data_IF_092999255584
#
_entry.id   IF_092999255584
#
_cell.length_a   1.000
_cell.length_b   1.000
_cell.length_c   1.000
_cell.angle_alpha   90.00
_cell.angle_beta   90.00
_cell.angle_gamma   90.00
#
_symmetry.space_group_name_H-M   'P 1'
#
loop_
_entity.id
_entity.type
_entity.pdbx_description
1 polymer ?
#
# COMPACT_ATOMS: atom_id res chain seq x y z
N UNK A 1 9.46 -18.67 8.97
CA UNK A 1 8.44 -18.61 7.78
C UNK A 1 8.98 -17.59 7.00
N UNK A 2 9.15 -18.07 5.61
CA UNK A 2 9.77 -17.00 4.28
C UNK A 2 8.45 -16.50 3.65
N UNK A 3 8.34 -15.55 4.67
CA UNK A 3 7.43 -14.37 4.06
C UNK A 3 7.71 -14.22 3.07
N UNK A 4 6.67 -14.30 1.91
CA UNK A 4 7.16 -14.19 0.11
C UNK A 4 6.80 -12.95 0.05
N UNK A 5 8.05 -11.98 -0.36
CA UNK A 5 8.00 -10.67 -0.66
C UNK A 5 7.15 -10.05 -1.69
N UNK A 6 6.53 -11.35 -2.36
CA UNK A 6 5.59 -10.79 -3.37
C UNK A 6 4.03 -10.69 -2.62
N UNK A 7 4.10 -11.75 -2.13
CA UNK A 7 2.22 -11.85 -0.91
C UNK A 7 2.70 -10.67 -0.21
N UNK A 8 3.73 -9.90 0.46
CA UNK A 8 3.45 -8.88 1.32
C UNK A 8 3.31 -7.32 0.01
N UNK A 9 4.04 -7.84 -1.09
CA UNK A 9 3.77 -6.58 -1.94
C UNK A 9 1.93 -6.78 -1.99
N UNK A 10 1.39 -7.99 -2.81
CA UNK A 10 0.01 -8.15 -2.86
C UNK A 10 -0.88 -7.39 -1.58
N UNK A 11 -0.48 -7.82 -0.34
CA UNK A 11 -1.09 -7.49 0.75
C UNK A 11 -1.29 -5.85 1.22
N UNK A 12 -0.31 -5.23 1.08
CA UNK A 12 0.05 -4.12 1.03
C UNK A 12 -0.77 -3.33 -0.29
N UNK A 13 -0.62 -3.96 -1.02
CA UNK A 13 -1.07 -3.14 -2.46
C UNK A 13 -2.96 -3.08 -2.05
N UNK A 14 -3.49 -4.15 -1.50
CA UNK A 14 -4.25 -4.49 -1.32
C UNK A 14 -5.29 -3.65 -0.26
N UNK A 15 -4.59 -4.02 0.98
CA UNK A 15 -4.76 -2.45 2.25
C UNK A 15 -4.57 -1.01 1.54
N UNK A 16 -4.03 -0.75 0.62
CA UNK A 16 -4.07 0.70 0.47
C UNK A 16 -5.24 1.10 -0.29
N UNK A 17 -5.75 0.18 -1.10
CA UNK A 17 -6.88 -0.07 -2.25
C UNK A 17 -7.94 -0.05 -1.25
N UNK A 18 -8.04 -0.54 0.00
CA UNK A 18 -9.34 -0.41 0.72
C UNK A 18 -9.18 1.06 1.76
N UNK A 19 -7.82 1.30 1.86
CA UNK A 19 -7.90 2.96 2.79
C UNK A 19 -8.27 3.72 1.43
N UNK A 20 -7.44 3.66 0.18
CA UNK A 20 -8.14 4.63 -0.72
C UNK A 20 -9.92 4.63 -0.91
N UNK A 21 -10.41 3.60 -0.67
CA UNK A 21 -12.38 3.54 -0.84
C UNK A 21 -12.80 4.23 0.16
N UNK A 22 -11.74 4.64 1.71
CA UNK A 22 -12.09 4.50 3.03
C UNK A 22 -11.71 6.04 2.92
N UNK A 23 -10.49 6.49 2.44
CA UNK A 23 -10.46 7.77 2.39
C UNK A 23 -11.50 9.08 1.21
N UNK A 24 -12.03 8.09 0.28
CA UNK A 24 -13.07 8.98 -0.48
C UNK A 24 -14.16 8.81 0.09
N UNK A 25 -14.63 7.92 0.58
CA UNK A 25 -15.91 7.86 1.27
C UNK A 25 -16.14 8.82 2.37
N UNK A 26 -15.04 9.02 3.27
CA UNK A 26 -14.70 10.02 4.48
C UNK A 26 -14.75 11.34 3.78
N UNK A 27 -13.73 11.95 2.67
CA UNK A 27 -14.22 13.15 1.88
C UNK A 27 -15.02 13.28 1.48
N UNK A 28 -16.30 12.43 0.95
CA UNK A 28 -17.50 12.50 0.19
C UNK A 28 -18.45 12.80 1.66
N UNK A 29 -18.34 12.37 2.87
CA UNK A 29 -19.34 12.77 3.60
C UNK A 29 -18.90 13.65 4.83
N UNK A 30 -17.67 13.85 5.00
CA UNK A 30 -17.07 14.54 6.01
C UNK A 30 -15.75 15.84 5.37
N UNK A 31 -15.69 16.20 4.16
CA UNK A 31 -15.15 16.60 3.41
C UNK A 31 -13.42 16.26 3.42
N UNK A 32 -12.91 16.89 2.57
CA UNK A 32 -11.03 16.69 1.88
C UNK A 32 -10.49 16.59 2.96
N UNK A 33 -10.84 17.99 4.15
CA UNK A 33 -10.17 18.73 5.19
C UNK A 33 -10.14 18.03 6.34
N UNK A 34 -11.37 16.98 6.60
CA UNK A 34 -11.59 16.04 7.96
C UNK A 34 -10.36 15.35 8.18
N UNK A 35 -10.02 15.24 9.42
CA UNK A 35 -8.90 14.30 10.17
C UNK A 35 -9.07 12.78 10.01
N UNK A 36 -10.12 12.29 9.13
CA UNK A 36 -10.48 10.65 9.20
C UNK A 36 -9.98 10.39 7.50
N UNK A 37 -9.93 11.84 6.73
CA UNK A 37 -10.22 11.70 5.67
C UNK A 37 -8.42 11.50 5.02
N UNK A 38 -7.85 12.77 5.91
CA UNK A 38 -6.12 12.93 5.98
C UNK A 38 -5.48 12.01 6.45
N UNK A 39 -6.06 10.99 7.76
CA UNK A 39 -5.60 9.93 8.13
C UNK A 39 -5.76 8.84 7.76
N UNK A 40 -6.66 8.94 6.56
CA UNK A 40 -6.62 7.37 5.93
C UNK A 40 -5.72 7.83 4.04
N UNK A 41 -5.96 8.79 3.74
CA UNK A 41 -5.21 9.20 2.78
C UNK A 41 -3.60 8.94 2.82
N UNK A 42 -2.97 9.36 4.29
CA UNK A 42 -1.83 9.26 4.66
C UNK A 42 -1.52 7.55 4.70
N UNK A 43 -2.66 7.07 5.29
CA UNK A 43 -2.28 5.31 5.90
C UNK A 43 -2.55 4.63 4.31
N UNK A 44 -2.89 5.15 3.09
CA UNK A 44 -3.11 4.70 1.87
C UNK A 44 -1.70 4.71 1.17
N UNK A 45 -1.21 5.81 1.38
CA UNK A 45 0.28 6.47 0.93
C UNK A 45 1.66 4.94 1.05
N UNK A 46 1.31 5.30 2.56
CA UNK A 46 2.22 4.50 2.95
C UNK A 46 2.10 3.30 2.99
N UNK A 47 0.85 2.39 2.53
CA UNK A 47 0.72 1.25 2.19
C UNK A 47 1.36 0.92 0.64
N UNK A 48 0.92 1.91 -0.57
CA UNK A 48 1.19 2.16 -1.58
C UNK A 48 2.75 1.92 -1.76
N UNK A 49 3.45 2.91 -1.10
CA UNK A 49 4.90 3.12 -0.94
C UNK A 49 5.67 1.51 -0.44
N UNK A 50 4.78 1.04 0.32
CA UNK A 50 5.56 -0.20 1.30
C UNK A 50 5.38 -1.53 -0.31
N UNK A 51 4.43 -1.14 -0.66
CA UNK A 51 4.10 -2.07 -1.76
C UNK A 51 4.87 -1.81 -3.40
N UNK A 52 4.92 -0.74 -3.50
CA UNK A 52 5.90 -0.49 -4.09
C UNK A 52 7.70 -1.37 -4.01
N UNK A 53 8.27 -0.97 -2.55
CA UNK A 53 9.07 -1.52 -2.21
C UNK A 53 9.40 -2.92 -1.89
N UNK A 54 8.41 -3.48 -2.04
CA UNK A 54 8.36 -5.12 -1.98
C UNK A 54 8.02 -5.80 -3.59
N UNK A 55 7.83 -4.63 -4.46
CA UNK A 55 7.78 -5.39 -5.64
C UNK A 55 9.34 -5.25 -6.35
N UNK A 56 9.56 -4.24 -6.07
CA UNK A 56 10.89 -3.50 -6.31
C UNK A 56 12.05 -4.88 -5.70
N UNK A 57 12.12 -4.79 -4.23
CA UNK A 57 12.74 -6.34 -4.10
C UNK A 57 12.95 -7.45 -4.47
N UNK A 58 11.57 -7.89 -5.03
CA UNK A 58 11.23 -8.89 -5.18
C UNK A 58 11.88 -9.20 -6.88
N UNK A 59 11.69 -8.14 -7.65
CA UNK A 59 12.90 -7.71 -8.90
C UNK A 59 13.74 -7.94 -8.53
N UNK A 60 14.61 -7.12 -7.47
CA UNK A 60 15.68 -6.94 -7.03
C UNK A 60 16.60 -8.69 -6.70
N UNK A 61 15.70 -9.23 -5.88
CA UNK A 61 16.28 -10.43 -5.63
C UNK A 61 16.12 -11.83 -6.99
N UNK A 62 14.80 -11.69 -7.69
CA UNK A 62 14.82 -12.29 -8.60
C UNK A 62 16.54 -12.46 -9.85
N UNK A 63 16.89 -11.05 -9.86
CA UNK A 63 18.03 -10.59 -10.94
C UNK A 63 19.05 -11.45 -9.89
N UNK A 64 19.40 -11.40 -8.62
CA UNK A 64 20.64 -11.90 -7.91
C UNK A 64 20.33 -13.44 -7.69
N UNK A 65 19.21 -14.07 -8.36
CA UNK A 65 19.20 -15.16 -7.99
C UNK A 65 19.62 -16.07 -9.71
N UNK A 66 19.70 -15.14 -10.94
CA UNK A 66 19.53 -15.43 -12.24
C UNK A 66 21.31 -15.52 -12.69
N UNK A 67 21.97 -15.17 -11.14
CA UNK A 67 23.32 -14.59 -11.51
C UNK A 67 24.14 -15.93 -11.15
#
# INVERSE_FOLDING_TARGET
>A
MKTSPLFMAFLYLGIGVVFTYLAVHYASEYGMTSFWTIITMVVATFDFANAIRYFALNNHLKRKRKK
#
